data_IF_968252352980
#
_entry.id   IF_968252352980
#
_cell.length_a   1.000
_cell.length_b   1.000
_cell.length_c   1.000
_cell.angle_alpha   90.00
_cell.angle_beta   90.00
_cell.angle_gamma   90.00
#
_symmetry.space_group_name_H-M   'P 1'
#
loop_
_entity.id
_entity.type
_entity.pdbx_description
1 polymer ?
#
# COMPACT_ATOMS: atom_id res chain seq x y z
N UNK A 1 45.58 -35.25 -39.20
CA UNK A 1 45.60 -34.25 -38.36
C UNK A 1 44.91 -32.96 -38.25
N UNK A 2 43.64 -33.53 -37.98
CA UNK A 2 42.34 -32.57 -37.17
C UNK A 2 42.15 -32.55 -35.92
N UNK A 3 42.47 -33.78 -35.54
CA UNK A 3 41.96 -33.98 -33.90
C UNK A 3 42.23 -33.17 -33.01
N UNK A 4 43.37 -32.56 -33.12
CA UNK A 4 44.16 -31.91 -32.11
C UNK A 4 43.90 -30.86 -31.79
N UNK A 5 43.24 -30.18 -32.95
CA UNK A 5 43.51 -28.86 -33.03
C UNK A 5 41.72 -28.38 -32.21
N UNK A 6 40.90 -29.32 -32.67
CA UNK A 6 39.51 -29.38 -31.66
C UNK A 6 39.18 -29.51 -30.31
N UNK A 7 40.61 -30.44 -29.68
CA UNK A 7 40.25 -30.51 -28.01
C UNK A 7 40.78 -29.24 -27.35
N UNK A 8 41.98 -28.67 -28.22
CA UNK A 8 42.65 -27.30 -27.64
C UNK A 8 41.38 -26.40 -27.58
N UNK A 9 40.44 -26.10 -28.49
CA UNK A 9 39.67 -25.25 -28.69
C UNK A 9 38.24 -25.17 -27.55
N UNK A 10 37.67 -26.86 -27.48
CA UNK A 10 36.99 -26.72 -26.50
C UNK A 10 37.48 -26.52 -25.09
N UNK A 11 38.48 -26.80 -24.45
CA UNK A 11 39.20 -26.50 -23.35
C UNK A 11 40.12 -24.78 -22.82
N UNK A 12 39.90 -23.93 -23.79
CA UNK A 12 39.78 -22.78 -24.05
C UNK A 12 38.84 -21.56 -23.93
N UNK A 13 37.40 -22.50 -24.36
CA UNK A 13 35.99 -22.29 -24.66
C UNK A 13 35.95 -22.38 -23.32
N UNK A 14 35.71 -23.61 -22.50
CA UNK A 14 35.25 -24.14 -21.02
C UNK A 14 36.02 -22.90 -20.32
N UNK A 15 36.84 -22.36 -20.06
CA UNK A 15 37.56 -21.49 -19.33
C UNK A 15 36.74 -19.90 -19.38
N UNK A 16 36.60 -19.92 -20.72
CA UNK A 16 35.53 -18.11 -20.96
C UNK A 16 34.30 -18.72 -20.43
N UNK A 17 33.20 -19.58 -21.00
CA UNK A 17 32.47 -20.04 -20.56
C UNK A 17 32.35 -19.68 -18.77
N UNK A 18 33.14 -20.35 -18.10
CA UNK A 18 33.28 -20.57 -16.88
C UNK A 18 33.28 -18.98 -16.15
N UNK A 19 34.40 -18.54 -16.64
CA UNK A 19 34.47 -16.72 -16.62
C UNK A 19 33.12 -16.22 -16.40
N UNK A 20 32.31 -16.43 -17.45
CA UNK A 20 31.02 -15.81 -17.46
C UNK A 20 29.94 -16.27 -16.94
N UNK A 21 29.72 -17.64 -16.70
CA UNK A 21 29.18 -17.90 -15.47
C UNK A 21 29.21 -17.34 -14.37
N UNK A 22 30.34 -17.67 -13.82
CA UNK A 22 30.69 -17.16 -12.80
C UNK A 22 30.38 -15.65 -12.33
N UNK A 23 30.71 -14.53 -13.47
CA UNK A 23 29.93 -13.35 -13.59
C UNK A 23 28.72 -13.05 -13.20
N UNK A 24 27.79 -13.83 -14.34
CA UNK A 24 26.54 -13.89 -13.96
C UNK A 24 25.88 -14.32 -12.56
N UNK A 25 26.39 -15.65 -11.61
CA UNK A 25 25.69 -15.91 -10.80
C UNK A 25 26.25 -14.54 -9.79
N UNK A 26 27.40 -14.19 -9.61
CA UNK A 26 28.01 -13.03 -9.00
C UNK A 26 26.83 -11.66 -9.03
N UNK A 27 26.74 -11.26 -10.23
CA UNK A 27 25.82 -9.83 -10.82
C UNK A 27 24.57 -10.53 -9.93
N UNK A 28 23.58 -11.94 -10.14
CA UNK A 28 22.55 -12.03 -9.49
C UNK A 28 22.49 -12.13 -8.12
N UNK A 29 23.59 -12.48 -7.74
CA UNK A 29 23.75 -12.42 -5.85
C UNK A 29 23.51 -11.20 -5.47
N UNK A 30 24.14 -10.24 -6.50
CA UNK A 30 24.38 -8.72 -6.16
C UNK A 30 22.99 -8.18 -6.20
N UNK A 31 22.00 -8.61 -7.49
CA UNK A 31 21.11 -7.60 -7.61
C UNK A 31 19.76 -8.22 -7.06
N UNK A 32 19.89 -9.58 -6.48
CA UNK A 32 18.92 -9.82 -5.44
C UNK A 32 19.15 -9.08 -3.90
N UNK A 33 20.76 -8.74 -3.64
CA UNK A 33 20.44 -8.14 -2.15
C UNK A 33 19.85 -6.27 -2.60
N UNK A 34 19.99 -5.64 -4.00
CA UNK A 34 19.61 -4.29 -4.14
C UNK A 34 18.30 -4.20 -3.96
N UNK A 35 17.27 -5.65 -4.94
CA UNK A 35 15.88 -5.61 -4.99
C UNK A 35 15.06 -5.64 -3.63
N UNK A 36 15.85 -6.32 -2.30
CA UNK A 36 15.25 -6.28 -1.09
C UNK A 36 15.70 -4.75 -0.72
N UNK A 37 16.41 -3.91 -0.89
CA UNK A 37 16.40 -2.52 0.09
C UNK A 37 15.02 -1.29 -0.91
N UNK A 38 15.12 -1.44 -2.00
CA UNK A 38 14.31 -0.12 -2.64
C UNK A 38 12.37 -0.64 -2.28
N UNK A 39 12.11 -1.49 -1.39
CA UNK A 39 10.76 -1.62 -1.07
C UNK A 39 10.03 -0.89 0.14
N UNK A 40 10.29 -0.52 1.02
CA UNK A 40 9.96 -0.12 2.30
C UNK A 40 10.52 1.40 2.75
N UNK A 41 10.05 2.68 1.79
CA UNK A 41 9.92 3.91 2.54
C UNK A 41 8.85 4.63 1.34
N UNK A 42 7.75 4.23 1.90
CA UNK A 42 6.71 4.81 1.98
C UNK A 42 6.31 5.88 2.69
N UNK A 43 7.52 6.75 3.23
CA UNK A 43 7.42 8.00 4.19
C UNK A 43 6.38 9.06 4.10
N UNK A 44 5.16 9.22 4.93
CA UNK A 44 4.14 9.86 4.08
C UNK A 44 4.91 11.21 4.63
N UNK A 45 4.77 11.98 3.18
CA UNK A 45 4.82 13.36 3.64
C UNK A 45 2.76 13.89 3.30
N UNK A 46 2.29 14.27 3.86
CA UNK A 46 0.77 14.44 4.83
C UNK A 46 1.69 15.96 4.62
N UNK A 47 0.88 16.46 3.52
CA UNK A 47 1.31 18.19 3.54
C UNK A 47 -0.25 18.16 4.30
N UNK A 48 -0.06 18.79 5.27
CA UNK A 48 -1.13 19.70 6.57
C UNK A 48 -0.31 20.65 6.91
N UNK A 49 -0.67 21.99 5.67
CA UNK A 49 -0.83 23.27 6.16
C UNK A 49 -2.11 23.70 5.74
N UNK A 50 -3.18 22.89 5.66
CA UNK A 50 -4.37 23.96 6.12
C UNK A 50 -3.84 23.58 7.74
N UNK A 51 -3.39 24.65 8.92
CA UNK A 51 -4.02 24.22 10.02
C UNK A 51 -5.89 24.29 9.43
N UNK A 52 -6.70 23.42 9.81
CA UNK A 52 -8.10 23.97 9.97
C UNK A 52 -7.74 23.95 11.39
N UNK A 53 -8.36 25.42 11.72
CA UNK A 53 -8.62 25.40 12.86
C UNK A 53 -9.17 24.51 13.40
N UNK A 54 -8.66 23.34 14.50
CA UNK A 54 -9.42 23.35 15.20
C UNK A 54 -9.98 24.00 16.21
N UNK A 55 -11.33 24.32 15.92
CA UNK A 55 -12.01 24.99 16.76
C UNK A 55 -12.88 24.32 16.99
N UNK A 56 -11.99 23.10 17.74
CA UNK A 56 -12.30 22.10 18.84
C UNK A 56 -13.05 23.09 19.86
N UNK A 57 -14.22 24.00 19.99
CA UNK A 57 -14.58 24.80 20.82
C UNK A 57 -15.98 23.96 21.53
N UNK A 58 -16.16 24.30 22.77
CA UNK A 58 -16.69 23.69 24.02
C UNK A 58 -18.45 24.20 23.44
N UNK A 59 -18.50 24.96 22.80
CA UNK A 59 -19.43 25.63 21.95
C UNK A 59 -19.38 26.03 20.44
N UNK A 60 -19.73 25.16 19.83
CA UNK A 60 -19.59 25.29 17.96
C UNK A 60 -20.50 26.75 17.42
N UNK A 61 -21.30 26.40 17.74
CA UNK A 61 -22.57 27.77 17.28
C UNK A 61 -22.21 29.18 17.80
N UNK A 62 -21.50 29.47 19.35
CA UNK A 62 -21.65 30.12 20.02
C UNK A 62 -22.78 30.80 20.93
N UNK A 63 -23.94 29.54 21.06
CA UNK A 63 -25.07 30.23 22.00
C UNK A 63 -25.62 30.20 22.91
N UNK A 64 -23.94 29.53 23.72
CA UNK A 64 -24.17 29.28 25.08
C UNK A 64 -24.23 27.91 25.75
N UNK A 65 -24.34 27.32 24.87
CA UNK A 65 -24.65 25.83 25.51
C UNK A 65 -23.60 25.50 25.21
N UNK A 66 -23.17 24.13 25.81
CA UNK A 66 -22.23 23.34 25.58
C UNK A 66 -22.21 21.59 24.53
N UNK A 67 -21.92 21.64 23.58
CA UNK A 67 -21.70 20.89 23.06
C UNK A 67 -22.62 19.36 23.53
N UNK A 68 -22.13 18.94 24.56
CA UNK A 68 -22.56 17.93 24.98
C UNK A 68 -24.38 17.96 26.28
N UNK A 69 -24.63 19.19 25.59
CA UNK A 69 -26.06 19.16 26.49
C UNK A 69 -26.39 20.08 25.62
N UNK A 70 -26.27 20.72 24.21
CA UNK A 70 -26.60 21.75 23.11
C UNK A 70 -27.77 20.10 22.35
N UNK A 71 -29.27 21.04 21.79
CA UNK A 71 -29.91 20.17 21.07
C UNK A 71 -29.31 20.48 19.68
N UNK A 72 -28.64 21.41 18.93
CA UNK A 72 -28.24 21.80 17.57
C UNK A 72 -26.74 22.55 17.72
N UNK A 73 -25.82 21.74 17.65
CA UNK A 73 -24.70 22.08 18.22
C UNK A 73 -23.95 22.69 17.33
N UNK A 74 -24.22 22.72 15.87
CA UNK A 74 -23.38 23.77 14.86
C UNK A 74 -24.83 24.98 14.49
N UNK A 75 -26.13 25.25 14.72
CA UNK A 75 -26.68 26.24 14.93
C UNK A 75 -27.33 26.22 13.48
N UNK A 76 -27.52 24.91 12.75
CA UNK A 76 -28.17 25.04 11.63
C UNK A 76 -29.86 25.32 11.43
N UNK A 77 -30.25 24.71 12.42
CA UNK A 77 -31.75 24.70 13.07
C UNK A 77 -32.31 23.33 12.75
N UNK A 78 -31.37 22.28 12.44
CA UNK A 78 -31.60 21.11 12.74
C UNK A 78 -31.27 20.47 13.92
N UNK A 79 -32.16 19.65 14.38
CA UNK A 79 -31.34 19.31 16.16
C UNK A 79 -30.53 18.21 15.45
N UNK A 80 -29.97 17.67 16.59
CA UNK A 80 -28.87 16.81 16.04
C UNK A 80 -29.26 15.41 16.14
N UNK A 81 -30.82 15.19 16.44
CA UNK A 81 -31.57 13.71 16.40
C UNK A 81 -31.97 13.27 14.67
N UNK A 82 -31.96 14.48 14.61
CA UNK A 82 -32.35 14.99 12.47
C UNK A 82 -31.33 15.37 12.02
N UNK A 83 -29.95 15.66 12.46
CA UNK A 83 -28.92 16.49 11.59
C UNK A 83 -27.90 15.11 11.50
N UNK A 84 -27.72 15.05 10.04
CA UNK A 84 -26.52 13.91 9.48
C UNK A 84 -25.17 14.17 9.51
N UNK A 85 -25.11 15.87 10.00
CA UNK A 85 -23.77 16.12 10.77
C UNK A 85 -23.71 17.22 12.02
N UNK A 86 -24.07 16.58 12.62
CA UNK A 86 -24.13 17.50 14.12
C UNK A 86 -23.01 18.43 14.61
N UNK A 87 -21.95 18.71 13.65
CA UNK A 87 -20.81 19.24 14.47
C UNK A 87 -20.63 20.11 13.41
N UNK A 88 -21.14 19.97 12.21
CA UNK A 88 -20.45 20.92 11.13
C UNK A 88 -19.42 20.79 10.56
N UNK A 89 -18.61 20.11 10.62
CA UNK A 89 -16.86 19.98 10.19
C UNK A 89 -17.34 19.54 8.49
N UNK A 90 -18.51 18.80 7.89
CA UNK A 90 -18.45 18.71 6.59
C UNK A 90 -18.14 16.80 6.84
N UNK A 91 -18.21 16.36 7.79
CA UNK A 91 -17.83 15.01 7.59
C UNK A 91 -19.30 13.97 8.34
N UNK A 92 -20.42 13.58 7.63
CA UNK A 92 -21.46 13.09 8.01
C UNK A 92 -21.27 11.73 9.40
N UNK A 93 -22.17 11.99 10.29
CA UNK A 93 -22.20 11.30 11.66
C UNK A 93 -21.45 10.07 11.85
N UNK A 94 -21.87 9.32 10.59
CA UNK A 94 -21.67 7.94 10.23
C UNK A 94 -19.97 7.88 10.13
N UNK A 95 -19.25 8.26 9.48
CA UNK A 95 -18.07 8.65 9.26
C UNK A 95 -16.91 9.26 9.57
N UNK A 96 -17.77 10.38 10.83
CA UNK A 96 -17.30 11.16 11.78
C UNK A 96 -16.51 10.10 12.81
N UNK A 97 -15.79 10.58 13.66
CA UNK A 97 -14.88 9.70 15.09
C UNK A 97 -15.39 10.33 15.91
N UNK A 98 -15.73 11.82 16.47
CA UNK A 98 -16.33 12.81 16.93
C UNK A 98 -17.54 13.82 16.39
N UNK A 99 -18.39 12.93 16.55
CA UNK A 99 -19.88 13.68 15.76
C UNK A 99 -20.24 14.37 16.38
N UNK A 100 -20.01 15.09 17.61
CA UNK A 100 -20.70 15.71 18.53
C UNK A 100 -18.91 16.99 18.74
N UNK A 101 -18.21 17.03 18.35
CA UNK A 101 -17.09 18.15 18.16
C UNK A 101 -16.93 17.92 19.68
N UNK A 102 -16.24 16.93 20.60
CA UNK A 102 -16.13 17.19 22.28
C UNK A 102 -15.28 16.78 22.99
N UNK A 103 -14.38 16.30 21.74
CA UNK A 103 -12.87 15.98 21.80
C UNK A 103 -11.82 17.07 22.22
N UNK A 104 -12.18 18.28 22.75
CA UNK A 104 -11.20 19.30 22.35
C UNK A 104 -9.85 19.51 23.30
N UNK A 105 -9.63 18.30 24.17
CA UNK A 105 -8.52 18.08 24.89
C UNK A 105 -7.71 17.40 24.41
N UNK A 106 -6.29 17.29 23.63
CA UNK A 106 -5.09 17.23 22.75
C UNK A 106 -4.58 16.30 23.25
N UNK A 107 -5.26 15.05 24.33
CA UNK A 107 -4.73 14.04 24.82
C UNK A 107 -5.98 12.50 24.64
N UNK A 108 -7.10 12.59 24.53
CA UNK A 108 -8.22 11.62 23.97
C UNK A 108 -8.20 10.96 22.68
N UNK A 109 -7.62 9.78 22.85
CA UNK A 109 -7.65 9.22 21.62
C UNK A 109 -8.94 9.01 21.10
N UNK A 110 -9.32 9.96 19.47
CA UNK A 110 -10.80 9.62 19.37
C UNK A 110 -10.84 7.82 18.73
N UNK A 111 -12.12 7.50 19.52
CA UNK A 111 -12.49 6.19 19.59
C UNK A 111 -13.34 5.88 17.89
N UNK A 112 -11.64 4.70 17.74
CA UNK A 112 -11.59 4.32 16.38
C UNK A 112 -12.72 3.08 16.05
N UNK A 113 -13.02 3.98 14.77
CA UNK A 113 -14.36 3.20 14.33
C UNK A 113 -13.38 2.04 13.88
N UNK A 114 -14.00 0.53 14.45
CA UNK A 114 -13.56 -0.34 13.08
C UNK A 114 -12.93 -0.18 11.67
N UNK A 115 -11.79 -0.81 11.06
CA UNK A 115 -11.23 -0.52 10.04
C UNK A 115 -12.04 -1.65 9.05
N UNK A 116 -13.38 -1.75 8.49
CA UNK A 116 -13.35 -2.15 7.43
C UNK A 116 -12.20 -2.55 6.48
N UNK A 117 -11.89 -3.86 6.48
CA UNK A 117 -10.43 -4.30 5.99
C UNK A 117 -11.20 -4.71 4.50
N UNK A 118 -11.08 -3.95 3.54
CA UNK A 118 -11.67 -4.47 2.65
C UNK A 118 -10.66 -5.48 1.18
N UNK A 119 -10.42 -6.27 2.00
CA UNK A 119 -9.73 -7.61 1.67
C UNK A 119 -9.48 -8.38 -0.11
N UNK A 120 -9.87 -7.17 -0.84
CA UNK A 120 -9.62 -7.44 -2.54
C UNK A 120 -8.37 -7.06 -2.90
N UNK A 121 -7.69 -6.43 -2.03
CA UNK A 121 -6.27 -6.19 -2.57
C UNK A 121 -5.65 -7.50 -2.48
N UNK A 122 -5.88 -8.36 -1.73
CA UNK A 122 -5.00 -9.64 -1.05
C UNK A 122 -5.64 -10.88 -2.16
N UNK A 123 -6.76 -11.00 -3.07
CA UNK A 123 -7.15 -11.51 -3.69
C UNK A 123 -6.56 -11.52 -5.44
N UNK A 124 -6.33 -10.32 -5.91
CA UNK A 124 -5.54 -9.48 -6.70
C UNK A 124 -4.12 -9.83 -6.87
N UNK A 125 -3.44 -10.15 -5.52
CA UNK A 125 -2.07 -10.50 -5.63
C UNK A 125 -2.14 -11.98 -5.85
N UNK A 126 -3.21 -12.79 -5.01
CA UNK A 126 -3.08 -14.80 -5.36
C UNK A 126 -3.46 -14.84 -6.45
N UNK A 127 -4.07 -14.05 -7.40
CA UNK A 127 -5.06 -14.63 -8.96
C UNK A 127 -3.21 -13.98 -9.69
N UNK A 128 -2.52 -13.31 -9.61
CA UNK A 128 -1.68 -12.72 -10.62
C UNK A 128 -0.27 -13.78 -10.43
N UNK A 129 -0.04 -14.66 -9.46
CA UNK A 129 1.16 -15.33 -8.96
C UNK A 129 0.57 -16.20 -9.50
N UNK A 130 -0.27 -17.20 -8.83
CA UNK A 130 -0.50 -18.43 -9.61
C UNK A 130 -0.98 -18.52 -11.10
N UNK A 131 -1.07 -17.58 -11.60
CA UNK A 131 -1.01 -17.13 -12.90
C UNK A 131 0.23 -17.56 -13.62
N UNK A 132 1.08 -16.70 -13.10
CA UNK A 132 1.97 -16.80 -13.70
C UNK A 132 2.83 -18.35 -13.13
N UNK A 133 3.04 -18.37 -12.53
CA UNK A 133 3.06 -19.87 -12.06
C UNK A 133 3.01 -21.34 -12.84
N UNK A 134 1.45 -20.83 -13.28
CA UNK A 134 0.76 -22.00 -13.83
C UNK A 134 1.45 -21.49 -15.69
N UNK A 135 1.03 -20.42 -16.26
CA UNK A 135 1.22 -20.23 -17.50
C UNK A 135 2.81 -20.22 -18.02
N UNK A 136 3.64 -19.79 -17.71
CA UNK A 136 5.18 -20.25 -17.45
C UNK A 136 5.95 -21.26 -18.22
N UNK A 137 5.25 -22.36 -17.11
CA UNK A 137 5.90 -23.59 -17.48
C UNK A 137 5.71 -24.69 -18.78
N UNK A 138 3.72 -24.09 -18.77
CA UNK A 138 2.62 -24.28 -20.11
C UNK A 138 3.56 -23.48 -21.14
N UNK A 139 3.57 -22.48 -21.55
CA UNK A 139 4.21 -21.95 -22.65
C UNK A 139 5.75 -22.44 -22.68
N UNK A 140 6.73 -22.92 -21.86
CA UNK A 140 7.83 -23.65 -21.78
C UNK A 140 8.05 -24.67 -22.62
N UNK A 141 6.74 -25.79 -22.24
CA UNK A 141 6.59 -27.07 -22.51
C UNK A 141 6.13 -27.36 -24.02
N UNK A 142 5.16 -26.03 -24.39
CA UNK A 142 4.75 -25.81 -25.66
C UNK A 142 5.70 -25.48 -26.69
N UNK A 143 6.47 -24.31 -26.29
CA UNK A 143 7.83 -24.06 -27.12
C UNK A 143 8.68 -25.09 -27.34
N UNK A 144 8.86 -25.85 -26.02
CA UNK A 144 9.85 -26.83 -25.93
C UNK A 144 9.65 -28.02 -26.86
N UNK A 145 8.19 -28.39 -27.15
CA UNK A 145 7.37 -29.38 -28.15
C UNK A 145 7.97 -29.12 -29.54
N UNK A 146 7.65 -28.10 -30.20
CA UNK A 146 7.78 -27.28 -31.39
C UNK A 146 9.35 -27.21 -32.27
N UNK A 147 10.37 -27.19 -31.06
CA UNK A 147 11.85 -27.19 -31.69
C UNK A 147 12.24 -28.52 -31.50
N UNK A 148 11.26 -29.77 -31.26
CA UNK A 148 11.85 -31.65 -31.69
C UNK A 148 10.89 -31.90 -33.45
N UNK A 149 10.74 -31.29 -33.90
CA UNK A 149 10.21 -31.60 -35.27
C UNK A 149 11.05 -30.81 -36.27
#
# INVERSE_FOLDING_TARGET
>A
MAQFKQKRRRKRSDKRVARIVAIIVVFGLIAALFIGTFGIIGARASTLTSTPSINCVADIDGDGALNGVDPDIDGDGIINAEDDDMDGDGISNFKDQDPAGTNCTVEAPLPQRPKIIDDSSALYIGLTVVGIAVAAPLAFFYARSKRRK
#
